data_IF_662392675775
#
_entry.id   IF_662392675775
#
_cell.length_a   1.000
_cell.length_b   1.000
_cell.length_c   1.000
_cell.angle_alpha   90.00
_cell.angle_beta   90.00
_cell.angle_gamma   90.00
#
_symmetry.space_group_name_H-M   'P 1'
#
loop_
_entity.id
_entity.type
_entity.pdbx_description
1 polymer ?
#
# COMPACT_ATOMS: atom_id res chain seq x y z
N UNK A 1 -9.99 -18.73 -9.99
CA UNK A 1 -9.18 -19.18 -11.32
C UNK A 1 -10.31 -20.38 -12.26
N UNK A 2 -11.05 -21.24 -11.26
CA UNK A 2 -12.20 -21.89 -12.27
C UNK A 2 -13.00 -21.27 -13.58
N UNK A 3 -13.17 -20.23 -12.90
CA UNK A 3 -14.42 -19.46 -14.24
C UNK A 3 -13.31 -19.35 -15.24
N UNK A 4 -12.00 -19.18 -15.40
CA UNK A 4 -10.92 -19.25 -16.63
C UNK A 4 -11.10 -20.85 -17.06
N UNK A 5 -11.32 -21.82 -16.83
CA UNK A 5 -10.71 -22.93 -16.60
C UNK A 5 -9.75 -23.91 -16.12
N UNK A 6 -9.05 -23.01 -15.35
CA UNK A 6 -8.25 -23.60 -14.56
C UNK A 6 -8.11 -23.93 -13.20
N UNK A 7 -7.27 -24.78 -12.38
CA UNK A 7 -7.68 -25.42 -11.00
C UNK A 7 -6.58 -24.53 -10.23
N UNK A 8 -5.48 -24.59 -10.89
CA UNK A 8 -4.38 -23.26 -10.33
C UNK A 8 -3.82 -22.07 -11.21
N UNK A 9 -3.21 -21.39 -10.34
CA UNK A 9 -2.54 -19.83 -11.58
C UNK A 9 -1.34 -20.72 -10.74
N UNK A 10 -0.23 -20.15 -12.29
CA UNK A 10 1.08 -20.22 -12.25
C UNK A 10 1.90 -18.97 -11.02
N UNK A 11 0.94 -18.20 -10.99
CA UNK A 11 1.66 -17.15 -9.89
C UNK A 11 0.17 -15.99 -9.59
N UNK A 12 0.45 -15.74 -8.49
CA UNK A 12 -0.51 -14.21 -8.07
C UNK A 12 0.41 -13.22 -7.98
N UNK A 13 0.10 -12.19 -8.05
CA UNK A 13 0.82 -10.96 -8.12
C UNK A 13 0.03 -9.54 -7.83
N UNK A 14 0.59 -9.22 -6.67
CA UNK A 14 -0.52 -8.10 -5.67
C UNK A 14 0.46 -6.74 -5.96
N UNK A 15 0.03 -5.58 -6.01
CA UNK A 15 0.60 -4.36 -6.00
C UNK A 15 -0.31 -3.72 -5.10
N UNK A 16 0.50 -2.69 -4.03
CA UNK A 16 -0.25 -1.89 -2.73
C UNK A 16 -1.28 -2.39 -2.46
N UNK A 17 -2.34 -2.14 -2.30
CA UNK A 17 -3.83 -2.81 -1.43
C UNK A 17 -4.18 -4.40 -2.16
N UNK A 18 -3.40 -4.75 -3.03
CA UNK A 18 -3.72 -5.86 -3.89
C UNK A 18 -2.40 -6.66 -2.89
N UNK A 19 -1.42 -6.25 -2.51
CA UNK A 19 -0.18 -7.29 -1.99
C UNK A 19 -0.60 -7.92 -0.61
N UNK A 20 -1.13 -7.04 0.05
CA UNK A 20 -2.06 -7.95 1.39
C UNK A 20 -3.36 -9.07 0.88
N UNK A 21 -4.06 -8.29 0.22
CA UNK A 21 -5.00 -9.26 -0.41
C UNK A 21 -4.24 -10.83 -1.48
N UNK A 22 -3.24 -10.54 -2.32
CA UNK A 22 -2.55 -11.66 -2.69
C UNK A 22 -1.79 -12.60 -1.80
N UNK A 23 -1.34 -11.96 -0.54
CA UNK A 23 -0.57 -12.96 0.62
C UNK A 23 -1.63 -13.77 1.11
N UNK A 24 -2.96 -13.11 1.45
CA UNK A 24 -3.81 -13.88 2.15
C UNK A 24 -5.08 -15.10 1.21
N UNK A 25 -4.50 -14.81 -0.34
CA UNK A 25 -4.92 -15.76 -0.86
C UNK A 25 -4.20 -16.85 -1.24
N UNK A 26 -2.38 -16.68 -1.05
CA UNK A 26 -1.19 -17.81 -0.95
C UNK A 26 -1.72 -18.79 0.12
N UNK A 27 -1.55 -17.53 1.60
CA UNK A 27 -2.37 -18.36 2.55
C UNK A 27 -3.00 -19.42 2.88
N UNK A 28 -4.30 -19.28 2.01
CA UNK A 28 -5.77 -19.56 2.83
C UNK A 28 -5.69 -20.74 1.43
N UNK A 29 -5.43 -20.47 0.39
CA UNK A 29 -5.14 -21.17 -0.87
C UNK A 29 -3.96 -21.68 -1.32
N UNK A 30 -2.96 -22.31 -0.95
CA UNK A 30 -1.51 -22.27 -1.58
C UNK A 30 -1.66 -23.74 -2.84
N UNK A 31 -2.99 -24.54 -2.84
CA UNK A 31 -3.12 -25.31 -3.56
C UNK A 31 -3.58 -24.31 -5.45
N UNK A 32 -4.17 -23.39 -4.97
CA UNK A 32 -5.17 -22.32 -6.17
C UNK A 32 -3.27 -21.43 -6.15
N UNK A 33 -2.72 -20.88 -5.65
CA UNK A 33 -1.55 -19.67 -5.37
C UNK A 33 -0.59 -20.59 -5.06
N UNK A 34 0.35 -21.39 -6.23
CA UNK A 34 1.30 -21.93 -5.81
C UNK A 34 3.46 -21.35 -6.12
N UNK A 35 2.60 -19.90 -6.49
CA UNK A 35 3.99 -18.68 -6.39
C UNK A 35 3.01 -17.25 -6.27
N UNK A 36 3.41 -16.52 -5.15
CA UNK A 36 3.56 -15.01 -5.08
C UNK A 36 4.45 -13.86 -5.45
N UNK A 37 4.19 -12.86 -5.70
CA UNK A 37 4.67 -11.59 -5.97
C UNK A 37 3.76 -10.43 -5.25
N UNK A 38 4.67 -9.87 -4.27
CA UNK A 38 4.11 -8.83 -3.66
C UNK A 38 5.03 -7.61 -3.99
N UNK A 39 4.04 -6.40 -4.54
CA UNK A 39 4.66 -5.40 -4.83
C UNK A 39 4.21 -4.15 -4.09
N UNK A 40 5.29 -3.14 -3.88
CA UNK A 40 5.24 -1.77 -3.04
C UNK A 40 4.91 -2.44 -1.62
N UNK A 41 4.03 -2.79 -1.07
CA UNK A 41 3.16 -2.74 0.14
C UNK A 41 3.84 -3.94 1.27
N UNK A 42 4.61 -4.28 1.82
CA UNK A 42 5.11 -5.34 2.28
C UNK A 42 4.31 -5.74 3.25
N UNK A 43 3.94 -7.25 3.22
CA UNK A 43 3.36 -8.45 3.85
C UNK A 43 3.99 -8.70 5.33
N UNK A 44 3.53 -8.15 6.68
CA UNK A 44 4.47 -8.44 7.63
C UNK A 44 3.79 -9.72 8.39
N UNK A 45 2.73 -10.83 7.95
CA UNK A 45 1.76 -11.87 8.54
C UNK A 45 0.64 -11.24 9.04
N UNK A 46 -0.22 -12.69 9.54
CA UNK A 46 -1.63 -12.36 9.88
C UNK A 46 -1.40 -11.42 11.18
N UNK A 47 -2.51 -11.09 11.89
CA UNK A 47 -2.33 -10.86 12.84
C UNK A 47 -2.39 -11.51 14.62
N UNK A 48 -1.79 -11.28 15.11
CA UNK A 48 -1.76 -12.58 16.41
C UNK A 48 -2.54 -12.86 17.34
N UNK A 49 -2.95 -13.59 17.82
CA UNK A 49 -3.67 -14.40 18.82
C UNK A 49 -2.79 -13.44 20.35
N UNK A 50 -3.50 -12.75 21.39
CA UNK A 50 -2.65 -12.42 22.40
C UNK A 50 -2.13 -14.16 22.98
N UNK A 51 -0.99 -14.09 23.24
CA UNK A 51 0.30 -15.24 23.56
C UNK A 51 0.23 -14.89 25.64
N UNK A 52 0.23 -16.14 26.14
CA UNK A 52 0.85 -16.39 27.36
C UNK A 52 -0.08 -15.26 28.54
N UNK A 53 -1.51 -15.09 28.42
CA UNK A 53 -2.10 -14.67 29.12
C UNK A 53 -3.37 -14.85 30.07
N UNK A 54 -2.83 -16.55 30.46
CA UNK A 54 -2.85 -17.27 31.82
C UNK A 54 -2.85 -17.20 33.12
N UNK A 55 -1.43 -16.61 33.04
CA UNK A 55 -0.80 -16.07 34.18
C UNK A 55 -1.28 -14.15 34.72
N UNK A 56 -1.84 -13.70 33.24
CA UNK A 56 -1.89 -11.82 33.74
C UNK A 56 -3.52 -12.19 34.32
N UNK A 57 -3.50 -11.35 35.65
CA UNK A 57 -4.87 -11.04 35.61
C UNK A 57 -5.67 -10.31 34.30
N UNK A 58 -6.72 -11.04 34.44
CA UNK A 58 -7.77 -10.04 33.48
C UNK A 58 -7.45 -8.63 33.34
N UNK A 59 -7.07 -7.89 32.61
CA UNK A 59 -7.06 -6.53 32.41
C UNK A 59 -8.09 -6.24 31.48
N UNK A 60 -9.04 -6.19 31.75
CA UNK A 60 -10.32 -5.42 31.29
C UNK A 60 -9.61 -5.27 29.62
N UNK A 61 -10.62 -5.99 29.12
CA UNK A 61 -9.92 -5.38 27.42
C UNK A 61 -9.94 -3.91 27.18
N UNK A 62 -9.28 -3.27 27.57
CA UNK A 62 -8.67 -1.89 27.04
C UNK A 62 -8.89 -1.72 25.41
N UNK A 63 -9.72 -0.86 25.45
CA UNK A 63 -9.69 -1.08 23.82
C UNK A 63 -8.35 -0.25 23.42
N UNK A 64 -7.54 -0.93 21.92
CA UNK A 64 -6.70 -0.71 21.41
C UNK A 64 -6.69 0.84 21.01
N UNK A 65 -6.10 1.63 21.76
CA UNK A 65 -6.00 3.35 21.76
C UNK A 65 -4.81 3.84 20.57
N UNK A 66 -4.44 2.88 20.30
CA UNK A 66 -2.70 3.28 18.99
C UNK A 66 -2.99 4.07 18.43
N UNK A 67 -4.46 4.02 17.46
CA UNK A 67 -4.53 4.99 16.69
C UNK A 67 -5.11 5.85 16.57
N UNK A 68 -5.45 6.06 17.33
CA UNK A 68 -6.49 6.89 18.55
C UNK A 68 -5.13 8.06 19.06
N UNK A 69 -4.43 7.28 19.57
CA UNK A 69 -3.02 7.96 20.44
C UNK A 69 -2.29 8.86 19.38
N UNK A 70 -2.14 7.79 18.05
CA UNK A 70 -1.27 8.14 17.02
C UNK A 70 -2.24 9.57 16.55
N UNK A 71 -3.24 9.95 16.19
CA UNK A 71 -4.10 10.28 15.64
C UNK A 71 -3.96 11.95 16.67
N UNK A 72 -4.26 12.08 17.73
CA UNK A 72 -4.00 13.09 18.65
C UNK A 72 -1.93 13.31 18.91
N UNK A 73 -1.40 12.58 18.33
CA UNK A 73 0.01 13.07 18.47
C UNK A 73 0.45 13.67 17.29
N UNK A 74 -0.16 13.00 16.06
CA UNK A 74 -0.05 14.09 14.60
C UNK A 74 -0.49 15.65 15.08
N UNK A 75 -1.85 15.52 15.35
CA UNK A 75 -2.44 16.95 15.44
C UNK A 75 -2.24 17.48 16.12
N UNK A 76 -1.11 17.58 17.46
CA UNK A 76 -0.19 17.62 18.33
C UNK A 76 0.99 18.66 17.09
N UNK A 77 1.25 18.27 16.99
CA UNK A 77 2.56 18.70 15.35
C UNK A 77 2.36 20.43 15.35
N UNK A 78 3.38 21.14 14.77
CA UNK A 78 3.23 22.29 14.45
C UNK A 78 3.54 22.45 12.91
N UNK A 79 3.01 22.63 11.76
CA UNK A 79 1.61 22.40 11.48
C UNK A 79 1.16 21.13 11.97
N UNK A 80 -0.04 21.55 12.44
CA UNK A 80 -1.48 19.77 12.87
C UNK A 80 -0.90 18.95 11.63
N UNK A 81 -0.72 18.01 11.81
CA UNK A 81 -1.00 16.99 10.42
C UNK A 81 -1.97 15.54 11.07
N UNK A 82 -2.41 15.24 10.02
CA UNK A 82 -3.48 13.92 10.03
C UNK A 82 -3.08 12.75 8.99
N UNK A 83 -2.54 11.51 9.40
CA UNK A 83 -2.42 10.66 8.47
C UNK A 83 -3.49 10.22 7.57
N UNK A 84 -2.71 9.92 6.13
CA UNK A 84 -4.17 9.75 4.92
C UNK A 84 -4.83 8.64 5.14
N UNK A 85 -4.09 7.79 5.86
CA UNK A 85 -5.37 6.82 6.08
C UNK A 85 -6.49 6.92 6.84
N UNK A 86 -6.85 8.06 7.82
CA UNK A 86 -7.40 8.33 8.82
C UNK A 86 -8.27 9.44 8.26
N UNK A 87 -7.51 10.29 7.04
CA UNK A 87 -8.40 11.07 6.26
C UNK A 87 -9.16 10.11 5.09
N UNK A 88 -8.86 9.35 4.35
CA UNK A 88 -9.41 8.53 3.65
C UNK A 88 -10.51 7.52 4.32
N UNK A 89 -10.55 7.32 5.37
CA UNK A 89 -11.38 6.68 6.28
C UNK A 89 -12.56 7.41 6.30
N UNK A 90 -12.39 8.62 6.72
CA UNK A 90 -13.54 9.52 6.77
C UNK A 90 -14.89 9.84 5.77
N UNK A 91 -16.02 10.01 6.19
CA UNK A 91 -16.87 10.34 5.59
C UNK A 91 -17.03 11.01 4.06
N UNK A 92 -16.09 12.32 4.19
CA UNK A 92 -15.53 13.23 3.50
C UNK A 92 -15.02 13.32 1.96
N UNK A 93 -13.91 12.00 2.32
CA UNK A 93 -13.16 12.09 1.77
C UNK A 93 -13.81 11.33 0.06
N UNK A 94 -14.94 10.70 -0.13
CA UNK A 94 -15.29 10.40 -1.41
C UNK A 94 -15.99 11.75 -2.15
N UNK A 95 -16.61 12.81 -1.18
CA UNK A 95 -16.86 13.89 -2.07
C UNK A 95 -15.99 14.69 -2.43
N UNK A 96 -14.92 14.79 -1.60
CA UNK A 96 -13.57 15.83 -1.74
C UNK A 96 -13.03 15.16 -2.98
N UNK A 97 -12.49 13.92 -2.92
CA UNK A 97 -11.88 13.61 -4.27
C UNK A 97 -12.63 13.62 -5.44
N UNK A 98 -13.73 12.96 -5.69
CA UNK A 98 -14.77 12.75 -6.79
C UNK A 98 -14.82 14.68 -7.33
N UNK A 99 -14.97 15.33 -7.04
CA UNK A 99 -14.90 16.94 -7.08
C UNK A 99 -13.97 17.56 -6.97
N UNK A 100 -12.85 17.44 -7.15
CA UNK A 100 -11.69 18.27 -6.77
C UNK A 100 -11.66 19.87 -7.44
N UNK A 101 -11.08 20.82 -6.80
CA UNK A 101 -11.75 22.16 -7.17
C UNK A 101 -11.16 21.95 -8.66
N UNK A 102 -9.48 21.83 -9.17
CA UNK A 102 -9.64 21.90 -10.62
C UNK A 102 -9.87 21.11 -11.93
N UNK A 103 -10.90 19.93 -11.04
CA UNK A 103 -11.28 18.60 -11.97
C UNK A 103 -10.59 17.46 -11.61
N UNK A 104 -10.78 16.17 -12.33
CA UNK A 104 -10.38 14.99 -12.03
C UNK A 104 -8.88 14.75 -12.19
N UNK A 105 -8.73 15.19 -13.32
CA UNK A 105 -7.13 15.09 -14.24
C UNK A 105 -6.78 15.90 -13.89
N UNK A 106 -6.37 16.73 -13.39
CA UNK A 106 -5.66 17.81 -12.56
C UNK A 106 -5.29 17.09 -11.17
N UNK A 107 -6.25 16.71 -10.23
CA UNK A 107 -6.26 16.00 -9.19
C UNK A 107 -5.28 14.77 -9.30
N UNK A 108 -6.01 14.23 -10.19
CA UNK A 108 -4.88 12.56 -10.68
C UNK A 108 -3.31 12.82 -11.16
N UNK A 109 -3.38 13.81 -11.89
CA UNK A 109 -2.01 14.13 -12.01
C UNK A 109 -1.06 14.33 -11.30
N UNK A 110 -1.42 15.18 -10.42
CA UNK A 110 -0.35 15.84 -9.25
C UNK A 110 -0.58 14.68 -7.65
N UNK A 111 -1.44 13.56 -7.78
CA UNK A 111 -1.76 12.24 -7.14
C UNK A 111 -0.79 11.02 -7.99
N UNK A 112 -0.60 11.02 -8.52
CA UNK A 112 0.37 9.93 -9.68
C UNK A 112 1.48 10.55 -9.56
N UNK A 113 1.75 11.78 -10.00
CA UNK A 113 3.10 12.35 -9.96
C UNK A 113 4.05 12.33 -8.59
N UNK A 114 3.16 12.69 -7.28
CA UNK A 114 3.68 12.80 -6.41
C UNK A 114 4.23 11.05 -5.31
N UNK A 115 3.71 9.91 -6.08
CA UNK A 115 4.18 8.76 -5.85
C UNK A 115 4.82 8.56 -6.43
N UNK A 116 5.28 9.11 -7.89
CA UNK A 116 6.76 8.16 -8.83
C UNK A 116 7.46 8.81 -9.08
N UNK A 117 8.45 8.14 -9.24
CA UNK A 117 9.71 8.10 -9.19
C UNK A 117 10.70 9.55 -9.76
N UNK A 118 9.51 10.04 -10.62
CA UNK A 118 9.72 11.28 -11.21
C UNK A 118 9.92 12.90 -9.83
N UNK A 119 8.98 12.61 -9.20
CA UNK A 119 9.02 13.41 -7.80
C UNK A 119 10.43 13.36 -6.90
N UNK A 120 11.10 14.71 -7.25
CA UNK A 120 12.13 14.42 -6.42
C UNK A 120 11.95 14.14 -4.92
N UNK A 121 10.84 14.74 -4.57
CA UNK A 121 10.47 15.00 -2.97
C UNK A 121 10.53 13.27 -2.35
N UNK A 122 10.53 12.19 -3.06
CA UNK A 122 10.36 10.90 -2.50
C UNK A 122 11.92 10.21 -2.23
N UNK A 123 11.99 10.83 -0.77
CA UNK A 123 13.58 10.32 -0.15
C UNK A 123 13.18 8.88 0.87
N UNK A 124 12.28 7.76 0.16
CA UNK A 124 12.00 6.29 1.39
C UNK A 124 13.20 5.73 1.97
N UNK A 125 12.77 5.85 2.98
CA UNK A 125 13.97 4.93 3.72
C UNK A 125 12.94 4.43 5.23
N UNK A 126 14.07 3.43 5.92
CA UNK A 126 12.94 2.93 7.24
C UNK A 126 12.70 3.75 8.03
N UNK A 127 11.48 3.56 8.67
CA UNK A 127 11.25 4.41 9.85
C UNK A 127 11.10 3.53 10.76
N UNK A 128 12.35 3.75 12.06
CA UNK A 128 12.19 3.28 13.23
C UNK A 128 11.17 3.03 14.54
N UNK A 129 9.97 3.65 14.52
CA UNK A 129 8.86 3.03 15.13
C UNK A 129 7.88 4.16 14.57
N UNK A 130 6.05 3.28 14.76
CA UNK A 130 5.19 4.48 14.44
C UNK A 130 4.42 5.25 15.59
N UNK A 131 5.50 6.17 15.10
CA UNK A 131 5.23 7.51 15.94
C UNK A 131 4.86 8.56 15.14
N UNK A 132 4.55 9.86 15.65
CA UNK A 132 4.10 11.12 15.08
C UNK A 132 5.63 11.44 14.62
N UNK A 133 6.39 11.89 15.12
CA UNK A 133 7.66 12.42 14.48
C UNK A 133 8.40 11.36 13.57
N UNK A 134 8.18 10.20 13.48
CA UNK A 134 9.07 9.43 12.65
C UNK A 134 7.95 9.69 11.41
N UNK A 135 6.80 9.41 11.24
CA UNK A 135 5.43 9.60 10.02
C UNK A 135 6.02 10.93 9.66
N UNK A 136 6.40 12.36 10.74
CA UNK A 136 6.46 13.17 10.22
C UNK A 136 7.08 13.68 9.11
N UNK A 137 8.12 12.69 8.98
CA UNK A 137 9.33 12.44 7.79
C UNK A 137 8.88 12.39 6.28
N UNK A 138 7.33 11.64 6.61
CA UNK A 138 7.54 10.98 5.09
C UNK A 138 6.86 12.26 4.29
N UNK A 139 6.22 12.38 3.21
CA UNK A 139 5.56 13.34 2.30
C UNK A 139 4.06 13.72 2.71
N UNK A 140 4.01 15.17 2.40
CA UNK A 140 2.19 15.58 2.40
C UNK A 140 1.20 14.33 2.73
N UNK A 141 1.89 13.63 0.93
CA UNK A 141 0.30 12.72 0.89
C UNK A 141 0.20 11.25 1.76
N UNK A 142 1.25 11.30 2.04
CA UNK A 142 1.31 9.92 3.64
C UNK A 142 0.40 10.92 5.07
N UNK A 143 1.04 12.19 5.15
CA UNK A 143 1.13 12.74 6.41
C UNK A 143 0.77 13.75 6.05
N UNK A 144 -0.72 14.22 6.21
CA UNK A 144 -1.51 15.17 5.23
C UNK A 144 -0.94 16.99 6.96
N UNK A 145 -1.04 17.79 6.45
CA UNK A 145 -1.66 19.38 6.70
C UNK A 145 -3.25 18.89 7.33
N UNK A 146 -3.30 18.75 8.40
CA UNK A 146 -4.69 18.94 9.15
C UNK A 146 -5.83 19.83 8.72
N UNK A 147 -6.86 19.76 7.98
CA UNK A 147 -7.83 20.62 7.54
C UNK A 147 -7.62 21.00 5.99
N UNK A 148 -6.63 20.50 5.22
CA UNK A 148 -6.65 19.99 3.86
C UNK A 148 -7.52 18.79 3.55
N UNK A 149 -7.90 18.99 2.31
CA UNK A 149 -8.36 17.44 1.16
C UNK A 149 -6.74 17.27 0.98
N UNK A 150 -7.23 15.47 0.12
CA UNK A 150 -6.45 14.46 -0.81
C UNK A 150 -5.98 16.14 -2.16
N UNK A 151 -6.72 16.23 -2.81
CA UNK A 151 -6.84 17.31 -3.96
C UNK A 151 -6.02 18.15 -3.36
N UNK A 152 -6.35 19.21 -2.73
CA UNK A 152 -5.35 20.34 -2.09
C UNK A 152 -4.41 19.74 -1.41
N UNK A 153 -3.93 18.45 -1.35
CA UNK A 153 -2.48 18.31 -0.14
C UNK A 153 -1.86 18.38 -1.33
N UNK A 154 -2.24 17.68 -2.61
CA UNK A 154 -1.28 17.38 -3.66
C UNK A 154 -1.39 18.45 -4.64
N UNK A 155 -2.28 19.21 -4.85
CA UNK A 155 -2.37 20.50 -6.10
C UNK A 155 -0.64 21.17 -6.84
N UNK A 156 -0.04 21.80 -5.19
CA UNK A 156 1.06 22.62 -5.48
C UNK A 156 2.21 22.07 -5.78
N UNK A 157 2.08 20.54 -6.16
CA UNK A 157 3.04 19.84 -6.50
C UNK A 157 2.58 18.92 -8.37
N UNK A 158 1.67 19.73 -8.71
CA UNK A 158 1.53 19.56 -10.41
C UNK A 158 2.88 19.28 -11.04
N UNK A 159 2.81 18.49 -12.36
CA UNK A 159 4.18 18.37 -12.75
C UNK A 159 4.14 19.51 -13.49
N UNK A 160 5.23 20.17 -13.85
CA UNK A 160 5.30 21.25 -15.10
C UNK A 160 4.53 21.07 -16.36
N UNK A 161 4.76 21.92 -17.52
CA UNK A 161 3.96 21.49 -18.55
C UNK A 161 5.20 20.42 -19.45
N UNK A 162 6.45 20.70 -18.95
CA UNK A 162 7.03 19.96 -19.94
C UNK A 162 8.07 18.48 -19.27
N UNK A 163 7.54 18.64 -17.71
CA UNK A 163 7.46 17.37 -16.94
C UNK A 163 6.31 16.35 -17.29
N UNK A 164 4.81 16.62 -18.23
CA UNK A 164 4.13 16.00 -18.02
C UNK A 164 4.06 15.86 -20.07
N UNK A 165 4.78 16.03 -20.52
CA UNK A 165 5.23 16.33 -21.97
C UNK A 165 5.86 15.17 -21.96
N UNK A 166 6.93 14.66 -21.40
CA UNK A 166 8.17 14.18 -21.56
C UNK A 166 7.99 12.69 -20.41
N UNK A 167 6.95 13.16 -19.62
CA UNK A 167 6.71 11.63 -18.84
C UNK A 167 5.73 10.42 -20.09
N UNK A 168 6.66 9.53 -20.18
CA UNK A 168 7.09 8.28 -21.04
C UNK A 168 5.55 7.14 -19.88
N UNK A 169 5.36 7.29 -18.86
CA UNK A 169 5.09 6.24 -18.26
C UNK A 169 2.95 6.19 -18.01
N UNK A 170 2.98 7.54 -17.83
CA UNK A 170 1.08 8.48 -17.59
C UNK A 170 1.38 9.33 -18.57
N UNK A 171 1.02 8.57 -19.84
CA UNK A 171 0.51 10.38 -21.01
C UNK A 171 -0.70 10.53 -20.18
N UNK A 172 -1.45 11.61 -20.87
CA UNK A 172 -2.66 12.10 -21.05
C UNK A 172 -4.09 11.43 -21.53
N UNK A 173 -3.34 10.47 -22.66
CA UNK A 173 -4.44 9.58 -22.60
C UNK A 173 -4.55 8.42 -21.85
N UNK A 174 -3.76 8.13 -20.89
CA UNK A 174 -3.78 6.94 -19.65
C UNK A 174 -4.31 7.36 -18.96
N UNK A 175 -4.08 8.67 -17.90
CA UNK A 175 -4.66 9.51 -17.12
C UNK A 175 -6.18 10.16 -17.29
N UNK A 176 -6.59 9.99 -18.27
CA UNK A 176 -8.06 10.27 -18.85
C UNK A 176 -8.64 8.72 -18.89
N UNK A 177 -8.45 7.77 -18.88
CA UNK A 177 -9.23 6.70 -18.69
C UNK A 177 -9.12 6.40 -17.22
N UNK A 178 -8.47 6.86 -16.17
CA UNK A 178 -8.55 7.28 -14.99
C UNK A 178 -9.69 7.50 -14.20
N UNK A 179 -9.58 9.24 -14.92
CA UNK A 179 -10.10 10.08 -14.92
C UNK A 179 -11.74 10.00 -15.50
N UNK A 180 -12.12 9.57 -16.06
CA UNK A 180 -13.34 8.87 -16.77
C UNK A 180 -13.44 7.93 -15.82
N UNK A 181 -13.24 6.73 -15.61
CA UNK A 181 -14.00 6.21 -14.51
C UNK A 181 -14.02 5.88 -13.33
N UNK A 182 -13.05 6.96 -12.60
CA UNK A 182 -13.70 7.81 -11.68
C UNK A 182 -14.61 8.70 -11.32
N UNK A 183 -14.54 9.14 -12.73
CA UNK A 183 -15.88 10.41 -12.82
C UNK A 183 -17.23 9.78 -12.94
N UNK A 184 -16.80 8.18 -13.21
CA UNK A 184 -17.89 7.25 -13.07
C UNK A 184 -18.87 6.31 -12.12
N UNK A 185 -17.39 6.49 -11.26
CA UNK A 185 -17.60 5.40 -10.14
C UNK A 185 -17.35 6.36 -8.55
N UNK A 186 -17.30 7.43 -9.01
CA UNK A 186 -16.69 7.91 -7.46
C UNK A 186 -15.16 7.20 -6.71
N UNK A 187 -14.89 7.45 -5.89
CA UNK A 187 -13.71 6.64 -4.89
C UNK A 187 -14.34 5.61 -3.55
N UNK A 188 -15.08 5.64 -3.56
CA UNK A 188 -16.24 5.22 -2.35
C UNK A 188 -15.92 4.06 -2.22
N UNK A 189 -15.90 3.28 -3.33
CA UNK A 189 -15.64 1.53 -3.13
C UNK A 189 -13.97 1.21 -2.80
N UNK A 190 -13.21 2.21 -3.20
CA UNK A 190 -11.93 1.98 -3.27
C UNK A 190 -11.80 1.97 -1.32
N UNK A 191 -11.92 3.55 -0.64
CA UNK A 191 -12.21 4.06 0.23
C UNK A 191 -12.91 2.97 1.31
N UNK A 192 -13.31 1.92 1.05
CA UNK A 192 -14.20 1.02 1.94
C UNK A 192 -12.53 0.28 2.88
N UNK A 193 -12.27 -0.01 1.83
CA UNK A 193 -10.85 -0.50 2.08
C UNK A 193 -10.08 -0.02 3.30
N UNK A 194 -9.58 1.19 3.31
CA UNK A 194 -9.15 2.15 4.52
C UNK A 194 -10.37 1.97 5.83
N UNK A 195 -11.67 2.17 5.79
CA UNK A 195 -12.17 2.00 6.58
C UNK A 195 -12.51 0.54 7.06
N UNK A 196 -11.79 -0.57 6.55
CA UNK A 196 -11.90 -1.92 7.28
C UNK A 196 -10.32 -2.07 8.04
N UNK A 197 -9.37 -0.76 7.54
CA UNK A 197 -7.83 -1.28 8.39
C UNK A 197 -8.22 -0.19 9.59
N UNK A 198 -8.73 0.53 9.64
CA UNK A 198 -9.08 1.41 10.47
C UNK A 198 -9.78 1.12 11.31
N UNK A 199 -10.69 0.02 11.54
CA UNK A 199 -11.54 -0.86 12.77
C UNK A 199 -10.70 -2.58 12.75
N UNK A 200 -10.02 -2.10 13.84
CA UNK A 200 -9.42 -3.65 14.43
C UNK A 200 -10.99 -4.62 14.39
N UNK A 201 -12.08 -4.58 14.51
CA UNK A 201 -12.88 -5.49 14.73
C UNK A 201 -13.17 -5.85 13.22
N UNK A 202 -14.03 -5.25 11.99
CA UNK A 202 -13.53 -5.74 10.90
C UNK A 202 -12.25 -6.74 10.01
N UNK A 203 -11.53 -6.63 10.40
CA UNK A 203 -10.31 -7.47 10.64
C UNK A 203 -9.89 -8.46 11.34
N UNK A 204 -10.83 -8.26 12.43
CA UNK A 204 -10.83 -10.06 13.58
C UNK A 204 -10.35 -10.70 13.02
N UNK A 205 -11.37 -11.52 12.42
CA UNK A 205 -11.41 -12.54 11.48
C UNK A 205 -9.99 -13.01 10.70
N UNK A 206 -9.49 -12.19 10.60
CA UNK A 206 -7.60 -12.68 10.11
C UNK A 206 -6.72 -13.02 11.08
N UNK A 207 -7.28 -13.14 12.00
CA UNK A 207 -6.27 -13.70 13.26
C UNK A 207 -6.77 -15.29 13.40
N UNK A 208 -7.72 -15.65 12.45
CA UNK A 208 -7.83 -16.99 11.75
C UNK A 208 -6.18 -17.65 11.34
N UNK A 209 -5.94 -16.96 11.21
CA UNK A 209 -4.31 -17.25 10.01
C UNK A 209 -3.45 -16.78 11.41
N UNK A 210 -3.40 -16.62 12.49
CA UNK A 210 -2.16 -16.18 13.71
C UNK A 210 -1.34 -17.61 13.91
N UNK A 211 -0.42 -16.98 13.59
CA UNK A 211 0.76 -18.01 13.45
C UNK A 211 0.84 -18.93 12.56
N UNK A 212 0.20 -18.53 11.37
CA UNK A 212 0.12 -19.38 9.57
C UNK A 212 1.47 -18.19 9.24
N UNK A 213 2.22 -18.91 8.32
CA UNK A 213 3.45 -18.33 7.07
C UNK A 213 2.71 -18.18 5.63
N UNK A 214 3.26 -17.77 4.95
CA UNK A 214 2.94 -18.08 3.14
C UNK A 214 4.24 -18.98 2.79
N UNK A 215 3.60 -20.31 2.53
CA UNK A 215 4.81 -21.54 2.75
C UNK A 215 4.78 -21.90 0.96
N UNK A 216 5.02 -21.00 -0.12
CA UNK A 216 4.68 -21.16 -1.42
C UNK A 216 5.94 -20.24 -1.67
N UNK A 217 6.47 -20.15 -2.82
CA UNK A 217 7.59 -19.59 -3.45
C UNK A 217 7.23 -18.22 -3.78
N UNK A 218 7.95 -16.91 -2.80
CA UNK A 218 7.62 -15.83 -3.01
C UNK A 218 8.93 -14.78 -3.08
N UNK A 219 8.53 -13.90 -3.84
CA UNK A 219 9.62 -12.58 -4.66
C UNK A 219 8.59 -11.56 -3.74
N UNK A 220 9.44 -10.40 -3.07
CA UNK A 220 9.27 -9.22 -2.85
C UNK A 220 9.26 -7.91 -3.66
N UNK A 221 8.66 -6.94 -4.29
CA UNK A 221 9.46 -6.04 -5.59
C UNK A 221 9.06 -4.57 -5.23
N UNK A 222 10.37 -4.03 -4.32
CA UNK A 222 9.75 -2.52 -4.35
C UNK A 222 10.44 -0.99 -5.78
N UNK A 223 9.78 -0.35 -5.57
CA UNK A 223 10.69 0.94 -5.92
C UNK A 223 11.42 1.77 -4.92
N UNK A 224 12.99 2.07 -5.80
CA UNK A 224 13.76 3.31 -4.28
C UNK A 224 13.56 3.99 -4.40
N UNK A 225 11.81 5.06 -5.30
CA UNK A 225 11.17 6.04 -5.04
C UNK A 225 9.63 5.58 -3.94
N UNK A 226 9.61 4.53 -3.61
CA UNK A 226 8.76 4.24 -3.25
C UNK A 226 8.25 4.06 -2.15
N UNK A 227 7.88 5.16 -1.52
CA UNK A 227 7.31 4.69 0.18
C UNK A 227 6.57 3.88 0.88
N UNK A 228 5.75 3.28 -0.15
CA UNK A 228 5.08 2.12 0.16
C UNK A 228 6.13 0.85 1.08
N UNK A 229 7.00 0.70 0.52
CA UNK A 229 8.03 -0.66 1.47
C UNK A 229 8.18 -0.21 2.77
N UNK A 230 8.19 1.30 3.05
CA UNK A 230 8.63 1.56 4.44
C UNK A 230 7.42 2.89 5.18
N UNK A 231 6.25 2.31 4.77
CA UNK A 231 5.16 3.21 5.36
C UNK A 231 4.63 2.68 6.54
N UNK A 232 4.88 1.59 6.81
CA UNK A 232 4.51 0.31 7.68
C UNK A 232 6.20 0.42 8.50
N UNK A 233 6.38 1.15 9.54
CA UNK A 233 7.92 0.62 10.46
C UNK A 233 8.22 -0.94 10.50
N UNK A 234 8.74 -1.17 10.11
CA UNK A 234 9.68 -3.10 10.15
C UNK A 234 8.49 -3.83 9.41
N UNK A 235 7.81 -3.73 8.99
CA UNK A 235 6.77 -4.27 7.97
C UNK A 235 7.23 -5.29 7.27
N UNK A 236 8.51 -4.90 6.44
CA UNK A 236 9.52 -5.41 5.65
C UNK A 236 10.51 -6.52 6.21
N UNK A 237 10.92 -5.93 7.53
CA UNK A 237 11.45 -7.06 7.69
C UNK A 237 10.98 -8.29 8.69
N UNK A 238 9.84 -8.14 9.56
CA UNK A 238 8.76 -9.32 9.84
C UNK A 238 8.62 -9.58 8.06
N UNK A 239 8.28 -9.24 7.09
CA UNK A 239 8.01 -10.32 6.22
C UNK A 239 9.21 -11.42 5.82
N UNK A 240 10.25 -10.48 5.72
CA UNK A 240 11.38 -11.22 5.14
C UNK A 240 11.80 -12.53 6.37
N UNK A 241 11.70 -12.20 7.94
CA UNK A 241 12.01 -12.73 8.66
C UNK A 241 11.38 -13.77 9.40
N UNK A 242 10.21 -13.94 9.11
CA UNK A 242 8.62 -14.15 9.97
C UNK A 242 7.55 -14.71 8.88
N UNK A 243 6.95 -13.89 8.29
CA UNK A 243 6.48 -14.08 8.03
C UNK A 243 6.06 -15.22 6.31
N UNK A 244 7.02 -15.34 5.84
CA UNK A 244 6.70 -16.26 4.75
C UNK A 244 8.30 -17.19 4.16
N UNK A 245 8.28 -18.33 4.43
CA UNK A 245 9.37 -19.39 5.01
C UNK A 245 9.96 -19.64 3.42
N UNK A 246 9.14 -19.56 2.03
CA UNK A 246 10.02 -19.60 0.89
C UNK A 246 10.16 -18.04 0.30
N UNK A 247 10.74 -17.12 0.75
CA UNK A 247 10.96 -15.92 0.12
C UNK A 247 12.46 -16.15 -0.89
N UNK A 248 12.20 -16.09 -2.32
CA UNK A 248 13.25 -15.88 -2.70
C UNK A 248 14.44 -14.95 -2.95
N UNK A 249 13.69 -13.25 -2.39
CA UNK A 249 14.76 -12.42 -2.41
C UNK A 249 13.45 -11.14 -1.86
N UNK A 250 13.94 -10.04 -1.69
CA UNK A 250 13.81 -8.58 -2.20
C UNK A 250 14.30 -7.77 -3.06
N UNK A 251 13.66 -7.62 -4.18
CA UNK A 251 14.30 -6.64 -5.04
C UNK A 251 13.73 -5.54 -5.43
N UNK A 252 14.73 -4.13 -5.68
CA UNK A 252 14.39 -3.24 -5.86
C UNK A 252 14.94 -2.46 -6.94
N UNK A 253 13.73 -1.68 -7.51
CA UNK A 253 13.86 -1.67 -9.29
C UNK A 253 13.85 0.00 -8.66
N UNK A 254 15.54 0.35 -9.18
CA UNK A 254 16.14 1.44 -9.42
C UNK A 254 15.21 2.88 -10.50
N UNK A 255 14.65 3.98 -9.85
CA UNK A 255 14.25 5.12 -10.67
C UNK A 255 12.52 4.39 -10.52
N UNK A 256 11.79 3.50 -9.86
CA UNK A 256 10.16 3.23 -9.97
C UNK A 256 10.22 3.89 -8.26
N UNK A 257 9.07 4.76 -8.20
CA UNK A 257 8.11 5.21 -7.49
C UNK A 257 7.36 4.34 -7.32
N UNK A 258 6.26 4.51 -6.73
CA UNK A 258 4.78 3.63 -6.37
C UNK A 258 3.78 2.95 -7.32
N UNK A 259 4.09 3.34 -8.38
CA UNK A 259 3.55 2.96 -9.85
C UNK A 259 4.55 2.14 -10.74
N UNK A 260 4.95 1.01 -9.76
CA UNK A 260 6.59 -0.04 -10.22
C UNK A 260 5.88 -0.20 -11.69
N UNK A 261 4.71 -1.27 -12.08
CA UNK A 261 4.06 -1.45 -13.33
C UNK A 261 3.85 -0.79 -14.54
N UNK A 262 3.64 0.79 -13.90
CA UNK A 262 3.77 1.89 -15.12
C UNK A 262 5.11 2.57 -15.35
N UNK A 263 5.92 2.77 -14.43
CA UNK A 263 6.88 3.45 -14.53
C UNK A 263 8.28 2.68 -15.09
N UNK A 264 8.17 1.47 -14.31
CA UNK A 264 9.26 0.59 -14.87
C UNK A 264 9.27 -0.63 -15.62
N UNK A 265 8.11 -1.21 -16.48
CA UNK A 265 7.51 -2.20 -17.09
C UNK A 265 8.01 -3.32 -17.64
N UNK A 266 9.28 -3.01 -18.45
CA UNK A 266 10.59 -3.58 -18.60
C UNK A 266 11.10 -4.67 -17.60
N UNK A 267 11.31 -3.79 -16.60
CA UNK A 267 12.61 -4.28 -15.43
C UNK A 267 11.60 -5.12 -14.85
N UNK A 268 10.15 -4.95 -14.48
CA UNK A 268 9.47 -5.47 -13.58
C UNK A 268 8.70 -6.95 -14.50
N UNK A 269 8.49 -6.62 -15.81
CA UNK A 269 8.21 -7.72 -16.89
C UNK A 269 9.57 -8.85 -16.79
N UNK A 270 10.92 -8.60 -16.34
CA UNK A 270 11.95 -9.00 -17.06
C UNK A 270 11.75 -9.87 -15.35
N UNK A 271 12.03 -9.63 -13.69
CA UNK A 271 12.24 -10.02 -12.75
C UNK A 271 10.57 -11.09 -12.45
N UNK A 272 9.52 -10.55 -13.17
CA UNK A 272 8.13 -11.59 -13.17
C UNK A 272 8.34 -12.98 -13.73
N UNK A 273 9.16 -13.04 -14.78
CA UNK A 273 9.75 -13.69 -15.99
C UNK A 273 10.70 -14.81 -15.36
N UNK A 274 11.64 -14.58 -14.79
CA UNK A 274 12.56 -15.14 -14.16
C UNK A 274 12.11 -15.84 -12.70
N UNK A 275 11.57 -15.01 -12.09
CA UNK A 275 11.08 -15.42 -10.71
C UNK A 275 9.41 -17.21 -11.33
N UNK A 276 9.15 -16.39 -12.61
CA UNK A 276 8.15 -17.52 -12.52
C UNK A 276 8.56 -18.55 -13.62
N UNK A 277 10.06 -18.94 -13.98
CA UNK A 277 10.66 -19.65 -14.50
C UNK A 277 11.56 -20.59 -13.24
N UNK A 278 12.21 -20.09 -11.82
CA UNK A 278 12.43 -20.39 -11.10
C UNK A 278 11.55 -21.28 -10.26
N UNK A 279 10.21 -20.66 -9.70
CA UNK A 279 9.27 -21.07 -9.02
C UNK A 279 8.82 -22.53 -9.73
N UNK A 280 8.61 -22.34 -11.25
CA UNK A 280 8.22 -23.97 -11.97
C UNK A 280 9.33 -24.46 -11.46
N UNK A 281 10.18 -24.82 -11.04
CA UNK A 281 11.38 -26.29 -11.12
C UNK A 281 11.14 -27.04 -9.45
N UNK A 282 10.67 -25.90 -8.64
CA UNK A 282 10.76 -26.63 -7.55
C UNK A 282 10.07 -27.40 -7.16
#
# INVERSE_FOLDING_TARGET
>A
VSALGYHRTAMIVGHDLGSPIAAYCALARPDVFPALVLMSAPFPGPPAFPFDTAAREPVPAQPDNSAQALAAALAALDPPRVHYQHYLSGRQANADMSHPPHGLHAFLRAFFHVKSGDWPGNRPHPLSAPTAAEFAQMPSYYVMERGRTMPETVAPFHPSADEVRDCAWLTDRELDMYATEYGRTGFQGALQAYRVFADPALNAQLRLFSGRTVDVPSLFIGGTRDWGTYAAPGALDRMTGQAMTKLAGVEMIDGAGHWIQQEQPAKLGALLRDFARGAGRS
#
